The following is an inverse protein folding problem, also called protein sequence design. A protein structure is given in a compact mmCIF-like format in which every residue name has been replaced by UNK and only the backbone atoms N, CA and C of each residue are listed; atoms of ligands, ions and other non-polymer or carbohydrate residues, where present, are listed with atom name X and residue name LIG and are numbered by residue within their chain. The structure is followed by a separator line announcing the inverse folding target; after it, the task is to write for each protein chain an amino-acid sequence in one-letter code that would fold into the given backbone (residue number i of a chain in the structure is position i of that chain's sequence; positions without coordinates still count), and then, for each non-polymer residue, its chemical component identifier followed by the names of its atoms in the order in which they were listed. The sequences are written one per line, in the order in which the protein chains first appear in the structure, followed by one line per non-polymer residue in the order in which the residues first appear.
data_IF_332378822313
#
_entry.id   IF_332378822313
#
_cell.length_a   1.000
_cell.length_b   1.000
_cell.length_c   1.000
_cell.angle_alpha   90.00
_cell.angle_beta   90.00
_cell.angle_gamma   90.00
#
_symmetry.space_group_name_H-M   'P 1'
#
loop_
_entity.id
_entity.type
_entity.pdbx_description
1 polymer ?
#
# COMPACT_ATOMS: atom_id res chain seq x y z
N UNK A 1 -4.43 1.15 -10.61
CA UNK A 1 -4.20 2.27 -9.45
C UNK A 1 -6.05 2.99 -9.00
N UNK A 2 -6.08 2.84 -7.74
CA UNK A 2 -7.02 3.76 -7.21
C UNK A 2 -7.00 5.16 -7.18
N UNK A 3 -7.85 5.85 -8.05
CA UNK A 3 -8.03 6.89 -8.93
C UNK A 3 -9.05 8.00 -8.18
N UNK A 4 -9.25 7.88 -6.73
CA UNK A 4 -10.23 8.55 -6.09
C UNK A 4 -10.43 9.82 -5.48
N UNK A 5 -8.52 9.84 -4.97
CA UNK A 5 -7.90 11.11 -4.05
C UNK A 5 -6.69 10.53 -3.88
N UNK A 6 -5.45 11.25 -4.01
CA UNK A 6 -4.05 11.57 -3.45
C UNK A 6 -2.86 11.20 -4.79
N UNK A 7 -1.72 10.62 -4.48
CA UNK A 7 -0.72 10.68 -5.52
C UNK A 7 -0.49 10.16 -6.87
N UNK A 8 -2.49 9.72 -7.24
CA UNK A 8 -2.02 9.14 -8.28
C UNK A 8 -1.28 9.07 -9.48
N UNK A 9 -0.72 10.21 -10.08
CA UNK A 9 -0.05 10.29 -11.47
C UNK A 9 1.09 9.67 -10.97
N UNK A 10 1.72 9.99 -9.55
CA UNK A 10 2.82 9.93 -9.72
C UNK A 10 3.18 7.96 -9.42
N UNK A 11 1.92 7.35 -9.51
CA UNK A 11 1.80 6.36 -9.44
C UNK A 11 1.68 5.45 -10.53
N UNK A 12 0.31 5.82 -11.07
CA UNK A 12 0.78 5.89 -12.53
C UNK A 12 2.24 6.28 -13.22
N UNK A 13 3.14 7.04 -13.05
CA UNK A 13 4.38 6.77 -13.55
C UNK A 13 5.02 5.81 -13.16
N UNK A 14 5.54 5.59 -12.41
CA UNK A 14 5.72 4.48 -11.61
C UNK A 14 5.80 3.21 -11.96
N UNK A 15 4.21 2.85 -12.18
CA UNK A 15 3.46 1.71 -13.07
C UNK A 15 4.65 1.65 -14.41
N UNK A 16 4.43 2.78 -15.30
CA UNK A 16 4.71 3.04 -16.61
C UNK A 16 6.19 2.53 -16.36
N UNK A 17 6.95 3.22 -15.37
CA UNK A 17 8.33 3.21 -15.12
C UNK A 17 8.56 1.09 -15.29
N UNK A 18 7.60 1.01 -15.14
CA UNK A 18 8.32 -0.86 -14.32
C UNK A 18 8.10 -1.18 -15.47
N UNK A 19 7.68 -1.27 -16.58
CA UNK A 19 6.72 -2.00 -17.88
C UNK A 19 5.20 -2.71 -17.70
N UNK A 20 4.22 -2.28 -16.90
CA UNK A 20 3.33 -2.63 -16.57
C UNK A 20 2.16 -1.15 -17.33
N UNK A 21 0.92 -1.63 -17.90
CA UNK A 21 0.03 -1.11 -18.13
C UNK A 21 -0.78 -0.12 -16.72
N UNK A 22 -1.10 0.92 -16.63
CA UNK A 22 -1.58 1.76 -15.27
C UNK A 22 -3.07 1.77 -16.02
N UNK A 23 -4.18 1.47 -15.20
CA UNK A 23 -5.76 1.51 -15.39
C UNK A 23 -6.00 2.30 -14.12
N UNK A 24 -6.96 3.46 -14.75
CA UNK A 24 -7.17 4.31 -13.34
C UNK A 24 -8.97 4.33 -12.86
N UNK A 25 -8.40 3.29 -11.61
CA UNK A 25 -10.02 2.51 -11.36
C UNK A 25 -10.75 3.78 -10.29
N UNK A 26 -11.71 4.20 -11.15
CA UNK A 26 -12.67 4.82 -9.94
C UNK A 26 -14.39 4.51 -9.99
N UNK A 27 -14.66 2.92 -10.79
CA UNK A 27 -15.68 2.53 -10.47
C UNK A 27 -15.57 1.08 -10.60
N UNK A 28 -16.58 0.63 -10.04
CA UNK A 28 -16.17 -0.87 -10.28
C UNK A 28 -15.90 -1.47 -11.57
N UNK A 29 -16.79 -0.84 -12.77
CA UNK A 29 -16.04 -1.90 -13.95
C UNK A 29 -14.73 -1.80 -13.99
N UNK A 30 -13.97 -0.47 -13.40
CA UNK A 30 -12.73 -0.54 -14.00
C UNK A 30 -12.11 -1.75 -13.33
N UNK A 31 -12.23 -1.73 -12.40
CA UNK A 31 -11.94 -3.33 -11.74
C UNK A 31 -11.55 -4.76 -12.66
N UNK A 32 -12.22 -4.90 -13.46
CA UNK A 32 -12.62 -5.95 -14.45
C UNK A 32 -11.34 -6.54 -15.32
N UNK A 33 -10.53 -7.90 -14.50
CA UNK A 33 -9.88 -8.09 -15.77
C UNK A 33 -7.91 -7.51 -14.75
N UNK A 34 -7.88 -6.82 -13.85
CA UNK A 34 -6.71 -6.16 -13.28
C UNK A 34 -5.68 -7.63 -12.51
N UNK A 35 -4.72 -7.46 -12.82
CA UNK A 35 -3.51 -8.63 -12.06
C UNK A 35 -3.47 -7.80 -10.56
N UNK A 36 -3.02 -5.94 -9.81
CA UNK A 36 -2.97 -6.04 -9.23
C UNK A 36 -3.83 -4.52 -8.97
N UNK A 37 -3.94 -3.85 -8.09
CA UNK A 37 -4.14 -2.63 -7.14
C UNK A 37 -3.56 -2.10 -6.38
N UNK A 38 -3.07 -0.92 -6.82
CA UNK A 38 -2.43 0.33 -5.98
C UNK A 38 -3.52 0.76 -5.09
N UNK A 39 -3.40 1.37 -3.76
CA UNK A 39 -4.00 2.26 -3.17
C UNK A 39 -3.39 3.53 -2.38
N UNK A 40 -3.09 4.69 -3.30
CA UNK A 40 -2.31 5.79 -2.94
C UNK A 40 -1.99 5.90 -1.61
N UNK A 41 -1.44 6.75 -1.84
CA UNK A 41 -0.88 8.00 -0.43
C UNK A 41 -1.62 9.35 -0.68
N UNK A 42 -2.90 9.84 0.52
CA UNK A 42 -3.67 10.76 0.58
C UNK A 42 -4.52 10.91 1.93
N UNK A 43 -5.64 11.06 1.60
CA UNK A 43 -6.56 11.28 2.80
C UNK A 43 -7.27 10.15 3.21
N UNK A 44 -6.99 9.62 4.25
CA UNK A 44 -7.56 7.97 4.10
C UNK A 44 -9.21 8.11 4.90
N UNK A 45 -9.69 9.43 5.56
CA UNK A 45 -10.97 9.51 5.72
C UNK A 45 -12.01 9.84 4.48
N UNK A 46 -11.59 10.36 3.71
CA UNK A 46 -11.93 10.74 1.85
C UNK A 46 -12.04 9.62 1.07
N UNK A 47 -10.91 9.11 1.55
CA UNK A 47 -10.83 7.83 0.25
C UNK A 47 -11.89 6.84 0.97
N UNK A 48 -12.21 6.57 2.25
CA UNK A 48 -13.03 5.64 2.72
C UNK A 48 -14.38 6.13 2.15
N UNK A 49 -14.63 7.67 2.31
CA UNK A 49 -16.03 8.12 2.10
C UNK A 49 -16.44 7.59 0.48
N UNK A 50 -15.39 7.74 -0.68
CA UNK A 50 -15.26 7.68 -2.01
C UNK A 50 -15.72 6.48 -2.08
N UNK A 51 -14.82 5.02 -1.30
CA UNK A 51 -14.74 3.97 -1.54
C UNK A 51 -16.02 2.78 -1.54
N UNK A 52 -17.00 3.99 -0.09
CA UNK A 52 -18.38 3.66 0.10
C UNK A 52 -19.18 4.25 -0.73
N UNK A 53 -19.34 5.69 -1.30
CA UNK A 53 -19.70 6.02 -2.34
C UNK A 53 -20.12 6.10 -3.63
N UNK A 54 -18.87 5.06 -3.82
CA UNK A 54 -18.44 4.32 -5.70
C UNK A 54 -19.36 3.05 -5.49
N UNK A 55 -19.40 2.30 -4.16
CA UNK A 55 -19.58 1.09 -4.34
C UNK A 55 -18.37 0.05 -4.43
N UNK A 56 -16.88 0.55 -4.33
CA UNK A 56 -16.09 -0.31 -4.62
C UNK A 56 -15.22 -1.27 -3.77
N UNK A 57 -15.91 -1.03 -2.33
CA UNK A 57 -15.65 -1.88 -1.37
C UNK A 57 -15.88 -3.46 -1.49
N UNK A 58 -16.33 -3.79 -2.07
CA UNK A 58 -17.00 -5.42 -2.31
C UNK A 58 -16.20 -5.55 -3.57
N UNK A 59 -16.13 -4.93 -4.86
CA UNK A 59 -15.25 -5.15 -6.17
C UNK A 59 -14.38 -5.30 -5.69
N UNK A 60 -13.51 -4.31 -4.51
CA UNK A 60 -11.63 -4.51 -4.40
C UNK A 60 -11.35 -6.25 -3.46
N UNK A 61 -12.16 -5.70 -2.39
CA UNK A 61 -12.16 -7.09 -2.00
C UNK A 61 -12.24 -8.18 -2.40
N UNK A 62 -13.64 -8.36 -3.54
CA UNK A 62 -13.26 -9.32 -4.43
C UNK A 62 -11.88 -9.46 -5.58
N UNK A 63 -11.73 -8.39 -5.89
CA UNK A 63 -9.88 -8.61 -6.79
C UNK A 63 -9.22 -9.45 -5.26
N UNK A 64 -8.82 -8.74 -4.65
CA UNK A 64 -8.38 -9.64 -3.40
C UNK A 64 -8.34 -11.21 -3.45
N UNK A 65 -9.50 -11.63 -3.16
CA UNK A 65 -10.14 -12.99 -3.03
C UNK A 65 -9.59 -13.67 -4.46
N UNK A 66 -9.61 -13.17 -5.14
CA UNK A 66 -8.90 -13.78 -7.16
C UNK A 66 -7.11 -14.00 -7.06
N UNK A 67 -6.82 -13.11 -6.03
CA UNK A 67 -5.34 -13.30 -5.71
C UNK A 67 -4.51 -12.07 -6.13
N UNK A 68 -5.27 -11.41 -6.94
CA UNK A 68 -4.41 -9.89 -7.77
C UNK A 68 -3.44 -9.67 -6.24
N UNK A 69 -2.32 -8.76 -7.09
CA UNK A 69 -1.50 -8.12 -5.81
C UNK A 69 -2.23 -6.84 -5.55
N UNK A 70 -1.60 -6.51 -4.32
CA UNK A 70 -1.91 -4.95 -3.40
C UNK A 70 -0.78 -4.34 -2.97
N UNK A 71 -0.93 -3.13 -3.36
CA UNK A 71 0.20 -2.21 -2.38
C UNK A 71 -0.70 -0.84 -1.56
N UNK A 72 -0.96 -0.94 -0.16
CA UNK A 72 -1.17 0.25 -0.22
C UNK A 72 0.33 1.14 0.62
N UNK A 73 0.22 2.64 0.12
CA UNK A 73 0.88 3.55 0.06
C UNK A 73 0.11 4.16 1.80
N UNK A 74 0.95 4.89 2.43
CA UNK A 74 0.40 6.03 3.20
C UNK A 74 -0.98 5.42 4.00
N UNK A 75 -1.86 6.31 3.74
CA UNK A 75 -3.45 6.36 3.64
C UNK A 75 -3.74 5.18 2.66
N UNK A 76 -3.03 4.22 1.61
CA UNK A 76 -3.25 2.92 1.42
C UNK A 76 -3.09 1.83 2.63
N UNK A 77 -1.67 2.07 3.30
CA UNK A 77 -1.60 1.07 4.50
C UNK A 77 -3.11 1.03 5.18
N UNK A 78 -2.98 2.66 5.68
CA UNK A 78 -4.44 2.70 6.62
C UNK A 78 -5.59 1.58 6.19
N UNK A 79 -6.00 1.63 4.78
CA UNK A 79 -7.11 0.81 4.51
C UNK A 79 -7.20 -0.49 4.50
N UNK A 80 -5.91 -1.00 4.07
CA UNK A 80 -5.34 -2.60 4.30
C UNK A 80 -5.47 -2.94 5.41
N UNK A 81 -5.04 -2.36 6.67
CA UNK A 81 -4.87 -2.82 8.14
C UNK A 81 -6.11 -3.26 8.50
N UNK A 82 -6.15 -4.66 9.52
CA UNK A 82 -7.04 -4.99 9.81
C UNK A 82 -7.33 -4.33 11.62
N UNK A 83 -6.58 -3.78 12.06
CA UNK A 83 -6.85 -2.65 12.84
C UNK A 83 -6.67 -1.28 13.01
N UNK A 84 -7.38 -0.57 13.53
CA UNK A 84 -6.89 0.80 13.62
C UNK A 84 -6.67 1.40 15.09
N UNK A 85 -5.78 2.03 15.78
CA UNK A 85 -5.41 2.22 17.26
C UNK A 85 -6.67 3.81 17.39
N UNK A 86 -6.66 4.29 16.27
CA UNK A 86 -7.79 5.36 16.25
C UNK A 86 -9.19 5.07 16.62
N UNK A 87 -9.76 3.85 16.42
CA UNK A 87 -10.56 3.25 16.94
C UNK A 87 -11.54 3.48 15.39
N UNK A 88 -11.43 3.76 14.17
CA UNK A 88 -12.14 3.82 13.17
C UNK A 88 -11.70 2.22 12.78
N UNK A 89 -13.54 1.70 12.31
CA UNK A 89 -13.55 0.77 11.44
C UNK A 89 -12.45 0.01 10.67
N UNK A 90 -12.20 -0.53 10.66
CA UNK A 90 -11.43 -1.23 9.23
C UNK A 90 -12.22 -1.29 7.86
N UNK A 91 -11.19 -0.79 6.90
CA UNK A 91 -11.83 -0.58 5.57
C UNK A 91 -12.07 -2.16 5.28
N UNK A 92 -10.53 -3.35 4.47
CA UNK A 92 -10.67 -4.01 3.90
C UNK A 92 -10.49 -5.11 4.72
N UNK A 93 -9.45 -4.51 5.73
CA UNK A 93 -8.99 -5.80 7.00
C UNK A 93 -8.23 -7.01 6.12
N UNK A 94 -7.47 -6.59 5.13
CA UNK A 94 -6.66 -7.52 4.28
C UNK A 94 -4.97 -7.83 4.54
N UNK A 95 -4.78 -7.07 5.72
CA UNK A 95 -3.40 -6.85 5.92
C UNK A 95 -3.60 -6.98 7.50
N UNK A 96 -3.02 -8.09 8.42
CA UNK A 96 -2.84 -8.33 9.85
C UNK A 96 -1.66 -7.26 10.23
N UNK A 97 -2.13 -6.24 10.79
CA UNK A 97 -1.69 -5.37 11.35
C UNK A 97 -2.23 -4.21 12.16
N UNK A 98 -1.90 -3.43 13.42
CA UNK A 98 -2.76 -2.35 13.98
C UNK A 98 -2.25 -0.68 13.15
N UNK A 99 -2.90 -0.28 13.03
CA UNK A 99 -2.23 1.13 12.62
C UNK A 99 -2.77 2.08 13.19
N UNK A 100 -1.88 3.52 13.40
CA UNK A 100 -2.25 4.82 14.33
C UNK A 100 -2.16 5.70 13.00
N UNK A 101 -3.05 6.55 12.07
CA UNK A 101 -2.73 8.36 11.74
C UNK A 101 -1.92 8.57 12.22
N UNK A 102 -1.36 9.64 11.64
CA UNK A 102 -0.27 10.53 11.82
C UNK A 102 0.56 10.15 13.45
N UNK A 103 1.00 8.76 12.63
CA UNK A 103 1.77 8.33 14.75
C UNK A 103 3.19 8.81 14.58
N UNK A 104 3.90 9.61 14.08
CA UNK A 104 5.15 10.24 14.15
C UNK A 104 4.77 11.54 14.89
N UNK A 105 3.65 12.07 15.37
CA UNK A 105 2.87 13.02 16.15
C UNK A 105 3.78 14.89 15.38
N UNK A 106 2.84 15.87 15.55
CA UNK A 106 3.06 16.93 15.03
C UNK A 106 4.69 17.91 14.95
N UNK A 107 5.64 17.23 15.37
CA UNK A 107 6.79 17.70 15.29
C UNK A 107 7.58 16.78 13.72
N UNK A 108 7.31 15.84 13.80
CA UNK A 108 8.11 15.38 12.38
C UNK A 108 6.58 14.85 11.00
N UNK A 109 5.94 16.18 10.39
CA UNK A 109 4.64 16.01 9.78
C UNK A 109 5.36 15.27 8.33
N UNK A 110 7.13 15.59 8.11
CA UNK A 110 7.56 14.73 6.79
C UNK A 110 8.90 15.00 6.90
N UNK A 111 9.56 13.65 7.11
CA UNK A 111 10.98 13.49 7.02
C UNK A 111 11.22 12.56 5.84
N UNK A 112 12.27 12.61 5.45
CA UNK A 112 13.15 11.44 4.29
C UNK A 112 14.41 10.60 4.98
N UNK A 113 14.13 9.15 4.50
CA UNK A 113 15.60 8.44 5.74
C UNK A 113 15.69 7.50 4.25
N UNK A 114 17.02 6.73 4.65
CA UNK A 114 17.34 5.47 3.78
C UNK A 114 17.02 4.37 4.60
N UNK A 115 16.25 3.90 3.98
CA UNK A 115 15.88 2.28 4.79
C UNK A 115 16.58 0.76 4.50
N UNK A 116 16.81 0.17 4.98
CA UNK A 116 17.09 -1.18 4.66
C UNK A 116 15.89 -2.08 4.46
N UNK A 117 15.72 -2.52 3.24
CA UNK A 117 14.89 -3.37 2.69
C UNK A 117 15.51 -4.43 2.34
N UNK A 118 15.69 -5.63 2.67
CA UNK A 118 16.13 -6.74 2.26
C UNK A 118 15.82 -7.35 1.18
N UNK A 119 14.85 -7.56 0.92
CA UNK A 119 13.42 -8.00 0.01
C UNK A 119 13.86 -7.34 -1.50
N UNK A 120 14.54 -6.03 -1.61
CA UNK A 120 14.50 -5.48 -2.50
C UNK A 120 16.01 -5.36 -2.76
N UNK A 121 16.97 -6.25 -1.78
CA UNK A 121 18.55 -6.13 -2.04
C UNK A 121 19.05 -5.26 -1.42
N UNK A 122 20.62 -5.06 -1.44
CA UNK A 122 21.79 -4.69 -0.74
C UNK A 122 21.28 -3.48 -0.40
N UNK A 123 20.89 -2.49 -1.58
CA UNK A 123 21.04 -0.93 -2.09
C UNK A 123 19.92 -0.42 -0.77
N UNK A 124 20.29 0.89 0.08
CA UNK A 124 19.06 1.34 0.89
C UNK A 124 18.26 1.67 -0.36
N UNK A 125 16.71 1.82 0.22
CA UNK A 125 15.97 2.43 -0.12
C UNK A 125 15.71 4.05 0.28
N UNK A 126 15.51 5.01 -0.64
CA UNK A 126 15.20 6.26 -0.07
C UNK A 126 13.35 6.58 0.08
N UNK A 127 13.08 6.41 1.38
CA UNK A 127 11.78 6.78 1.89
C UNK A 127 11.41 8.45 2.26
N UNK A 128 10.25 8.95 1.58
CA UNK A 128 9.71 9.86 1.65
C UNK A 128 8.47 9.85 2.68
N UNK A 129 8.33 10.33 4.21
CA UNK A 129 7.21 10.13 4.73
C UNK A 129 6.81 11.57 4.84
N UNK A 130 4.98 11.42 4.79
CA UNK A 130 4.67 13.01 5.10
C UNK A 130 2.97 12.50 5.92
N UNK A 131 3.25 12.98 7.13
CA UNK A 131 2.08 12.69 7.91
C UNK A 131 2.09 11.27 7.88
N UNK A 132 2.98 10.51 7.91
CA UNK A 132 2.68 9.01 7.66
C UNK A 132 2.16 8.29 9.26
N UNK A 133 1.74 7.15 8.79
CA UNK A 133 0.54 6.14 9.81
C UNK A 133 1.90 5.57 10.50
N UNK A 134 1.66 4.92 11.60
CA UNK A 134 2.82 4.37 12.60
C UNK A 134 2.25 2.92 12.78
N UNK A 135 2.80 1.56 12.12
CA UNK A 135 2.49 0.23 12.45
C UNK A 135 2.68 0.24 14.48
N UNK A 136 1.51 -0.07 14.87
CA UNK A 136 1.31 -0.23 16.04
C UNK A 136 1.44 -1.56 16.91
N UNK A 137 1.12 -2.31 15.81
CA UNK A 137 1.28 -3.93 15.91
C UNK A 137 1.38 -4.59 14.64
N UNK A 138 1.90 -5.88 14.93
CA UNK A 138 2.05 -6.86 13.53
C UNK A 138 1.46 -8.16 14.20
N UNK A 139 0.93 -8.97 13.13
CA UNK A 139 -0.34 -10.14 13.51
C UNK A 139 0.89 -11.07 13.22
N UNK A 140 0.84 -12.53 13.41
CA UNK A 140 1.37 -13.60 12.99
C UNK A 140 1.14 -13.44 11.32
N UNK A 141 0.10 -13.11 10.45
CA UNK A 141 0.33 -13.46 9.20
C UNK A 141 0.74 -12.41 8.30
N UNK A 142 1.73 -11.14 9.20
CA UNK A 142 2.05 -10.11 8.44
C UNK A 142 3.41 -10.71 9.08
N UNK A 143 4.97 -10.26 7.61
CA UNK A 143 5.89 -9.95 7.52
C UNK A 143 6.09 -8.57 7.47
N UNK A 144 7.24 -7.97 7.70
CA UNK A 144 7.79 -7.11 8.32
C UNK A 144 8.94 -6.81 7.36
N UNK A 145 9.16 -6.32 6.46
CA UNK A 145 10.25 -6.25 5.34
C UNK A 145 10.98 -4.83 5.54
N UNK A 146 10.58 -3.96 6.37
CA UNK A 146 11.66 -2.83 6.97
C UNK A 146 11.09 -2.20 8.07
N UNK A 147 12.16 -1.55 9.30
CA UNK A 147 11.66 -0.68 10.13
C UNK A 147 12.51 0.41 9.77
N UNK A 148 11.62 1.66 10.34
CA UNK A 148 12.80 2.95 11.39
C UNK A 148 14.01 2.50 11.97
N UNK A 149 14.66 3.72 12.41
CA UNK A 149 15.45 3.71 13.15
C UNK A 149 15.58 3.38 14.46
N UNK A 150 14.07 3.74 15.10
CA UNK A 150 13.64 3.54 16.40
C UNK A 150 12.83 1.91 16.39
N UNK A 151 12.92 0.92 15.14
CA UNK A 151 12.45 -0.19 14.92
C UNK A 151 11.34 -0.23 15.03
N UNK A 152 10.11 0.52 14.52
CA UNK A 152 8.89 0.25 14.16
C UNK A 152 8.78 0.11 12.86
N UNK A 153 7.71 -0.36 12.52
CA UNK A 153 7.51 -1.33 11.11
C UNK A 153 6.96 -0.25 10.07
N UNK A 154 7.79 -0.21 9.06
CA UNK A 154 7.39 1.02 8.19
C UNK A 154 7.22 0.16 6.68
N UNK A 155 7.56 -1.20 6.55
CA UNK A 155 7.04 -2.05 5.33
C UNK A 155 6.52 -2.70 5.66
N UNK A 156 5.65 -3.66 5.36
CA UNK A 156 5.06 -4.60 5.48
C UNK A 156 4.55 -5.55 4.43
N UNK A 157 4.37 -7.15 4.44
CA UNK A 157 3.40 -8.16 3.59
C UNK A 157 3.17 -8.96 4.25
N UNK A 158 1.81 -9.15 3.71
CA UNK A 158 1.20 -10.99 4.24
C UNK A 158 0.47 -11.13 2.61
N UNK A 159 1.08 -12.07 2.03
CA UNK A 159 1.15 -12.58 0.72
C UNK A 159 1.81 -11.96 -0.46
N UNK A 160 0.48 -11.42 -1.09
CA UNK A 160 0.24 -10.59 -1.99
C UNK A 160 -0.19 -9.32 -1.49
N UNK A 161 -0.18 -8.86 -0.42
CA UNK A 161 -0.44 -7.77 0.20
C UNK A 161 1.13 -6.65 0.47
N UNK A 162 1.29 -5.71 0.02
CA UNK A 162 2.14 -5.25 0.05
C UNK A 162 1.66 -3.70 1.08
N UNK A 163 2.16 -3.14 1.99
CA UNK A 163 1.98 -1.87 2.55
C UNK A 163 3.05 -1.12 2.79
N UNK A 164 3.27 -0.04 2.53
CA UNK A 164 3.93 1.17 3.33
C UNK A 164 3.68 2.43 3.86
N UNK A 165 4.25 2.59 4.78
CA UNK A 165 4.03 3.87 5.81
C UNK A 165 4.46 5.03 5.12
N UNK A 166 5.23 5.11 3.76
CA UNK A 166 5.59 5.95 3.15
C UNK A 166 5.81 6.11 1.97
N UNK A 167 5.87 6.78 1.16
CA UNK A 167 5.87 7.54 -0.28
C UNK A 167 6.59 6.96 -1.19
N UNK A 168 6.64 5.79 -1.67
CA UNK A 168 7.62 5.42 -2.85
C UNK A 168 7.83 5.35 -4.21
N UNK A 169 6.23 6.13 -4.59
CA UNK A 169 6.26 7.47 -6.09
C UNK A 169 6.70 8.34 -6.44
N UNK A 170 7.07 8.62 -5.05
CA UNK A 170 7.81 10.14 -5.14
C UNK A 170 9.31 10.37 -5.14
N UNK A 171 10.01 9.19 -4.94
CA UNK A 171 11.54 9.11 -5.22
C UNK A 171 11.41 8.75 -6.97
N UNK A 172 12.73 8.37 -7.23
CA UNK A 172 13.09 7.52 -8.58
C UNK A 172 13.36 6.02 -8.25
N UNK A 173 13.15 5.44 -7.17
CA UNK A 173 13.51 4.18 -6.79
C UNK A 173 11.88 3.53 -7.08
N UNK A 174 11.74 2.25 -8.20
CA UNK A 174 11.11 1.43 -8.47
C UNK A 174 11.13 0.20 -8.20
N UNK A 175 12.17 -0.47 -7.14
CA UNK A 175 11.72 -1.33 -6.51
C UNK A 175 10.74 -2.04 -5.86
N UNK A 176 9.62 -0.88 -5.32
CA UNK A 176 8.83 -1.78 -4.66
C UNK A 176 7.49 -1.79 -6.10
N UNK A 177 7.52 -0.73 -6.81
CA UNK A 177 6.48 -1.41 -7.78
C UNK A 177 7.04 -2.79 -8.53
N UNK A 178 8.79 -2.89 -8.79
CA UNK A 178 8.70 -3.89 -9.54
C UNK A 178 8.37 -5.30 -8.75
N UNK A 179 8.35 -5.17 -7.39
CA UNK A 179 8.30 -6.17 -6.31
C UNK A 179 6.82 -6.64 -6.74
N UNK A 180 5.72 -5.52 -6.66
CA UNK A 180 4.41 -5.77 -6.68
C UNK A 180 3.93 -6.07 -7.89
N UNK A 181 4.87 -6.08 -9.04
CA UNK A 181 4.72 -6.84 -10.77
C UNK A 181 5.30 -8.32 -10.22
N UNK A 182 6.28 -8.35 -9.89
CA UNK A 182 6.78 -9.62 -9.66
C UNK A 182 5.57 -10.83 -8.60
N UNK A 183 4.74 -9.97 -7.76
CA UNK A 183 3.65 -11.03 -7.66
C UNK A 183 2.71 -11.29 -8.27
N UNK A 184 2.64 -10.30 -9.34
CA UNK A 184 1.83 -10.82 -10.18
C UNK A 184 2.16 -12.06 -11.36
N UNK A 185 3.51 -12.14 -11.13
CA UNK A 185 4.03 -13.27 -12.37
C UNK A 185 3.86 -14.82 -11.21
N UNK A 186 3.69 -14.40 -9.86
CA UNK A 186 3.79 -16.07 -9.37
C UNK A 186 2.40 -16.11 -9.09
N UNK A 187 1.22 -15.43 -9.46
CA UNK A 187 0.07 -16.21 -9.79
C UNK A 187 -0.10 -17.20 -10.85
N UNK A 188 0.59 -16.74 -12.33
CA UNK A 188 0.30 -17.53 -13.01
C UNK A 188 1.02 -18.94 -12.85
N UNK A 189 1.96 -19.07 -12.35
CA UNK A 189 2.83 -20.48 -11.61
C UNK A 189 1.85 -20.98 -10.56
N UNK A 190 1.08 -20.94 -9.93
CA UNK A 190 0.28 -21.86 -9.00
C UNK A 190 -0.68 -23.12 -9.89
N UNK A 191 -0.55 -24.00 -9.68
CA UNK A 191 -1.24 -25.34 -10.31
C UNK A 191 -2.60 -25.27 -9.66
N UNK A 192 -4.18 -25.08 -10.25
CA UNK A 192 -5.38 -24.97 -9.42
C UNK A 192 -5.46 -26.13 -8.86
#
# INVERSE_FOLDING_TARGET
MLALQGAVREHVAAIRDVGAEPVEVRLPRDLVGLDALILPGGESTTMRSLIDEYGLREPILSLARTGAALLGTCAGMILLADRNSDGDEPVFALLDVEVRRNGYGRQLDSFETDLAVPALGEAPLHAVFIRAPMVTGVGPQAEVLATDAEGNPVAVRQGRVLATAFHPELTGDRRLHRLLVTLIGDRARRPA
#
